data_IF_954159461861
#
_entry.id   IF_954159461861
#
_cell.length_a   1.000
_cell.length_b   1.000
_cell.length_c   1.000
_cell.angle_alpha   90.00
_cell.angle_beta   90.00
_cell.angle_gamma   90.00
#
_symmetry.space_group_name_H-M   'P 1'
#
loop_
_entity.id
_entity.type
_entity.pdbx_description
1 polymer ?
#
# COMPACT_ATOMS: atom_id res chain seq x y z
N UNK A 1 -44.27 -35.38 41.73
CA UNK A 1 -43.89 -33.94 42.43
C UNK A 1 -42.69 -34.16 43.75
N UNK A 2 -41.90 -34.01 43.44
CA UNK A 2 -40.94 -33.67 44.48
C UNK A 2 -39.86 -32.71 44.16
N UNK A 3 -39.38 -31.75 44.68
CA UNK A 3 -38.52 -30.40 44.08
C UNK A 3 -36.98 -30.79 44.59
N UNK A 4 -35.76 -31.02 44.31
CA UNK A 4 -34.83 -30.38 45.08
C UNK A 4 -33.62 -29.70 43.76
N UNK A 5 -33.90 -28.76 43.34
CA UNK A 5 -33.48 -27.78 43.09
C UNK A 5 -31.55 -27.39 43.92
N UNK A 6 -30.70 -28.00 44.07
CA UNK A 6 -29.73 -28.08 44.50
C UNK A 6 -28.37 -27.39 43.94
N UNK A 7 -28.42 -26.33 44.23
CA UNK A 7 -27.43 -25.08 43.41
C UNK A 7 -25.73 -25.96 43.95
N UNK A 8 -25.14 -25.38 43.31
CA UNK A 8 -24.01 -25.15 43.17
C UNK A 8 -22.53 -25.82 42.70
N UNK A 9 -21.38 -24.92 42.42
CA UNK A 9 -20.13 -24.91 42.06
C UNK A 9 -19.56 -26.43 41.33
N UNK A 10 -18.95 -26.81 40.14
CA UNK A 10 -17.78 -27.32 40.44
C UNK A 10 -17.02 -26.37 38.79
N UNK A 11 -16.48 -25.03 39.33
CA UNK A 11 -14.89 -24.75 39.57
C UNK A 11 -14.09 -25.72 39.84
N UNK A 12 -14.09 -25.81 38.46
CA UNK A 12 -12.59 -26.37 38.53
C UNK A 12 -12.01 -26.10 36.83
N UNK A 13 -11.61 -25.22 35.81
CA UNK A 13 -11.15 -25.37 34.84
C UNK A 13 -10.03 -25.77 35.26
N UNK A 14 -9.10 -27.28 35.25
CA UNK A 14 -8.21 -27.13 35.48
C UNK A 14 -7.08 -27.09 34.40
N UNK A 15 -6.52 -26.30 33.84
CA UNK A 15 -5.60 -26.37 32.75
C UNK A 15 -4.12 -27.01 33.57
N UNK A 16 -4.32 -28.06 33.56
CA UNK A 16 -2.97 -28.65 33.80
C UNK A 16 -1.92 -28.55 32.48
N UNK A 17 -1.91 -27.27 32.31
CA UNK A 17 -0.74 -26.94 31.80
C UNK A 17 0.92 -27.46 32.16
N UNK A 18 1.61 -27.94 31.91
CA UNK A 18 2.82 -28.26 32.28
C UNK A 18 3.80 -26.77 31.92
N UNK A 19 4.79 -26.72 33.15
CA UNK A 19 5.73 -25.08 32.82
C UNK A 19 5.77 -24.81 31.59
N UNK A 20 6.17 -26.08 30.51
CA UNK A 20 6.32 -26.18 29.30
C UNK A 20 5.54 -25.53 28.44
N UNK A 21 4.23 -25.70 28.77
CA UNK A 21 3.04 -25.08 27.86
C UNK A 21 2.75 -23.39 28.06
N UNK A 22 3.13 -23.33 29.05
CA UNK A 22 3.30 -21.85 29.27
C UNK A 22 4.51 -20.77 28.25
N UNK A 23 5.50 -21.56 28.14
CA UNK A 23 6.81 -21.62 27.03
C UNK A 23 6.00 -21.05 25.96
N UNK A 24 5.49 -22.31 25.59
CA UNK A 24 5.05 -22.84 23.98
C UNK A 24 3.97 -21.49 23.51
N UNK A 25 3.31 -21.18 24.72
CA UNK A 25 2.14 -20.05 24.87
C UNK A 25 2.64 -18.92 24.29
N UNK A 26 4.03 -18.83 24.99
CA UNK A 26 4.24 -17.66 24.95
C UNK A 26 5.35 -17.50 23.78
N UNK A 27 5.99 -18.25 23.36
CA UNK A 27 6.42 -18.35 22.12
C UNK A 27 5.99 -18.28 20.68
N UNK A 28 4.56 -19.06 20.43
CA UNK A 28 3.27 -18.61 19.94
C UNK A 28 2.77 -16.99 19.70
N UNK A 29 2.52 -16.51 20.99
CA UNK A 29 2.33 -15.36 20.76
C UNK A 29 3.79 -14.12 20.42
N UNK A 30 4.72 -14.51 21.37
CA UNK A 30 5.57 -14.03 20.66
C UNK A 30 6.47 -13.85 19.02
N UNK A 31 5.78 -15.01 18.16
CA UNK A 31 5.86 -14.82 16.68
C UNK A 31 4.95 -14.31 16.13
N UNK A 32 3.71 -14.34 17.09
CA UNK A 32 2.15 -13.90 16.56
C UNK A 32 2.31 -12.46 16.12
N UNK A 33 3.43 -11.63 17.17
CA UNK A 33 3.55 -10.04 17.80
C UNK A 33 3.90 -9.54 16.60
N UNK A 34 5.51 -10.34 16.67
CA UNK A 34 6.53 -10.57 15.76
C UNK A 34 6.01 -10.12 14.08
N UNK A 35 5.27 -11.07 13.79
CA UNK A 35 4.71 -11.44 12.15
C UNK A 35 4.00 -10.14 12.30
N UNK A 36 3.33 -9.50 13.31
CA UNK A 36 2.60 -8.53 13.30
C UNK A 36 2.76 -6.88 12.95
N UNK A 37 4.10 -6.74 13.74
CA UNK A 37 4.76 -5.97 14.07
C UNK A 37 5.99 -5.63 12.91
N UNK A 38 6.62 -6.86 12.95
CA UNK A 38 8.16 -6.98 11.94
C UNK A 38 7.23 -5.84 10.32
N UNK A 39 6.14 -6.24 9.65
CA UNK A 39 6.00 -5.51 8.10
C UNK A 39 5.56 -4.08 8.69
N UNK A 40 4.97 -3.82 9.69
CA UNK A 40 4.81 -2.33 10.16
C UNK A 40 6.15 -1.40 10.29
N UNK A 41 6.85 -2.22 10.64
CA UNK A 41 8.19 -1.57 11.28
C UNK A 41 9.11 -1.10 9.80
N UNK A 42 9.15 -2.61 9.14
CA UNK A 42 9.72 -2.21 7.75
C UNK A 42 9.49 -1.17 6.37
N UNK A 43 7.47 -0.93 6.69
CA UNK A 43 7.50 -0.51 5.65
C UNK A 43 7.15 1.10 5.93
N UNK A 44 7.73 1.53 7.02
CA UNK A 44 8.44 2.96 7.07
C UNK A 44 9.07 3.35 6.01
N UNK A 45 9.95 2.51 5.24
CA UNK A 45 11.04 3.30 4.18
C UNK A 45 10.57 2.56 2.96
N UNK A 46 9.50 1.89 2.41
CA UNK A 46 8.97 1.80 1.36
C UNK A 46 8.91 2.66 0.43
N UNK A 47 9.31 2.93 -0.25
CA UNK A 47 9.60 4.30 -1.23
C UNK A 47 8.60 3.95 -2.32
N UNK A 48 7.79 5.17 -2.54
CA UNK A 48 6.51 5.09 -3.39
C UNK A 48 7.61 5.27 -5.11
N UNK A 49 7.63 4.53 -5.49
CA UNK A 49 8.08 4.59 -6.94
C UNK A 49 6.66 4.85 -8.25
N UNK A 50 7.07 5.65 -8.72
CA UNK A 50 6.21 6.38 -10.12
C UNK A 50 6.56 5.67 -11.38
N UNK A 51 5.91 5.11 -12.30
CA UNK A 51 5.59 4.64 -13.45
C UNK A 51 5.12 5.64 -14.03
N UNK A 52 6.03 5.65 -15.01
CA UNK A 52 5.13 6.60 -16.13
C UNK A 52 4.88 6.05 -17.60
N UNK A 53 3.64 5.22 -17.77
CA UNK A 53 3.38 4.88 -19.32
C UNK A 53 2.60 5.82 -20.27
N UNK A 54 3.41 5.53 -21.47
CA UNK A 54 3.04 6.33 -22.46
C UNK A 54 3.03 5.15 -23.84
N UNK A 55 1.72 4.54 -24.51
CA UNK A 55 1.90 3.97 -25.26
C UNK A 55 1.70 2.41 -24.70
N UNK A 56 1.72 2.26 -23.24
CA UNK A 56 2.13 0.68 -22.87
C UNK A 56 3.12 0.44 -22.48
N UNK A 57 4.21 1.60 -22.54
CA UNK A 57 5.08 1.63 -22.14
C UNK A 57 6.05 2.53 -21.56
N UNK A 58 6.67 2.00 -20.85
CA UNK A 58 7.31 2.76 -19.50
C UNK A 58 8.30 3.72 -20.23
N UNK A 59 8.36 5.37 -19.72
CA UNK A 59 9.02 5.99 -20.24
C UNK A 59 9.60 6.43 -19.26
N UNK A 60 9.63 6.33 -18.25
CA UNK A 60 10.14 7.05 -17.10
C UNK A 60 9.42 6.48 -15.52
N UNK A 61 11.00 6.66 -14.67
CA UNK A 61 10.81 5.78 -13.47
C UNK A 61 11.44 6.21 -12.44
N UNK A 62 10.70 6.95 -11.23
CA UNK A 62 11.52 8.03 -9.81
C UNK A 62 10.65 7.70 -8.82
N UNK A 63 12.03 7.89 -7.72
CA UNK A 63 10.94 7.42 -6.49
C UNK A 63 10.06 8.50 -5.86
N UNK A 64 9.16 8.95 -5.39
CA UNK A 64 8.88 10.10 -4.72
C UNK A 64 9.23 10.03 -3.18
N UNK A 65 10.62 11.27 -3.49
CA UNK A 65 11.42 11.85 -2.43
C UNK A 65 10.47 12.69 -1.34
N UNK A 66 10.22 12.64 -0.21
CA UNK A 66 9.55 13.79 0.39
C UNK A 66 10.18 14.71 0.58
N UNK A 67 9.93 16.18 0.70
CA UNK A 67 10.53 17.30 0.65
C UNK A 67 11.13 17.76 -0.93
N UNK A 68 10.81 16.99 -1.63
CA UNK A 68 11.25 17.37 -3.15
C UNK A 68 9.88 17.78 -3.78
N UNK A 69 9.80 19.01 -4.78
CA UNK A 69 8.97 19.33 -5.57
C UNK A 69 9.29 19.61 -7.00
N UNK A 70 8.61 18.63 -7.90
CA UNK A 70 9.43 18.85 -9.63
C UNK A 70 7.96 18.95 -9.83
N UNK A 71 8.76 19.46 -11.53
CA UNK A 71 7.41 19.95 -12.12
C UNK A 71 8.01 18.95 -13.39
N UNK A 72 7.94 18.08 -13.80
CA UNK A 72 8.28 17.30 -15.08
C UNK A 72 6.98 17.31 -16.65
N UNK A 73 7.43 18.25 -17.42
CA UNK A 73 6.45 18.08 -18.93
C UNK A 73 7.13 17.25 -19.60
N UNK A 74 6.24 16.72 -20.54
CA UNK A 74 6.47 15.48 -21.38
C UNK A 74 5.85 16.79 -22.39
N UNK A 75 6.70 16.59 -23.55
CA UNK A 75 6.19 17.64 -25.36
C UNK A 75 6.19 17.10 -26.03
N UNK A 76 6.01 15.66 -25.84
CA UNK A 76 5.69 14.00 -26.68
C UNK A 76 4.30 14.46 -26.65
N UNK A 77 3.97 14.69 -28.06
CA UNK A 77 2.73 14.92 -28.39
C UNK A 77 1.81 13.37 -28.05
N UNK A 78 0.81 13.75 -26.85
CA UNK A 78 0.08 14.62 -26.38
C UNK A 78 0.90 15.44 -24.95
N UNK A 79 1.11 16.39 -25.02
CA UNK A 79 1.48 17.50 -24.06
C UNK A 79 1.05 17.37 -22.75
N UNK A 80 1.64 16.74 -21.98
CA UNK A 80 1.03 16.59 -20.23
C UNK A 80 2.16 17.26 -19.25
N UNK A 81 1.55 17.93 -18.21
CA UNK A 81 2.50 18.17 -17.30
C UNK A 81 2.33 17.88 -15.84
N UNK A 82 3.14 17.11 -15.37
CA UNK A 82 3.22 16.83 -13.68
C UNK A 82 3.84 17.25 -12.96
N UNK A 83 3.14 17.48 -11.76
CA UNK A 83 3.65 18.22 -10.71
C UNK A 83 3.71 17.42 -9.68
N UNK A 84 4.81 17.20 -8.99
CA UNK A 84 5.55 16.50 -7.57
C UNK A 84 5.25 17.44 -6.87
N UNK A 85 4.81 17.49 -5.03
CA UNK A 85 4.54 18.23 -4.06
C UNK A 85 5.75 17.63 -2.85
N UNK A 86 6.46 18.21 -2.06
CA UNK A 86 6.94 17.83 -0.90
C UNK A 86 6.22 17.13 0.14
N UNK A 87 5.19 16.79 -0.17
CA UNK A 87 4.24 15.88 0.46
C UNK A 87 3.88 14.48 -0.01
N UNK A 88 4.70 13.89 -0.58
CA UNK A 88 5.24 13.00 -2.04
C UNK A 88 3.34 12.40 -2.35
N UNK A 89 2.95 13.69 -2.72
CA UNK A 89 1.83 13.31 -3.71
C UNK A 89 2.53 14.36 -4.64
N UNK A 90 1.46 13.72 -5.92
CA UNK A 90 1.71 14.09 -7.45
C UNK A 90 0.78 13.80 -7.94
N UNK A 91 0.53 14.84 -9.03
CA UNK A 91 -0.79 14.61 -10.06
C UNK A 91 -0.68 15.66 -11.52
N UNK A 92 -1.62 15.03 -12.13
CA UNK A 92 -1.39 16.15 -13.50
C UNK A 92 -2.10 17.07 -13.36
N UNK A 93 -1.03 17.93 -13.60
CA UNK A 93 -1.95 19.38 -13.65
C UNK A 93 -2.42 20.08 -14.73
N UNK A 94 -1.87 19.79 -15.99
CA UNK A 94 -2.23 19.95 -17.44
C UNK A 94 -2.60 19.00 -18.75
N UNK A 95 -3.13 18.69 -19.00
CA UNK A 95 -2.88 17.90 -19.69
C UNK A 95 -4.10 18.62 -21.07
N UNK A 96 -3.99 18.37 -22.61
CA UNK A 96 -4.29 18.83 -23.92
C UNK A 96 -5.51 17.69 -23.82
N UNK A 97 -6.40 16.36 -23.17
CA UNK A 97 -7.52 15.99 -23.74
C UNK A 97 -8.65 16.31 -23.38
N UNK A 98 -10.00 16.50 -24.10
CA UNK A 98 -11.08 16.84 -23.79
C UNK A 98 -11.68 16.70 -22.65
N UNK A 99 -11.49 15.16 -22.20
CA UNK A 99 -11.71 14.85 -20.92
C UNK A 99 -11.53 15.25 -19.29
N UNK A 100 -10.04 15.82 -19.16
CA UNK A 100 -9.59 16.38 -18.41
C UNK A 100 -9.79 15.44 -17.15
N UNK A 101 -9.98 14.18 -17.38
CA UNK A 101 -9.95 12.88 -16.01
C UNK A 101 -9.08 12.87 -15.20
N UNK A 102 -8.00 12.76 -15.64
CA UNK A 102 -6.10 12.86 -15.27
C UNK A 102 -6.11 14.04 -14.21
N UNK A 103 -6.62 15.21 -14.56
CA UNK A 103 -6.54 16.34 -14.06
C UNK A 103 -7.40 16.60 -12.99
N UNK A 104 -8.55 16.22 -13.31
CA UNK A 104 -9.51 16.03 -12.32
C UNK A 104 -9.21 15.05 -10.80
N UNK A 105 -8.94 14.25 -11.34
CA UNK A 105 -8.11 12.65 -10.57
C UNK A 105 -7.85 13.42 -9.33
N UNK A 106 -7.07 14.82 -9.36
CA UNK A 106 -6.31 15.65 -8.12
C UNK A 106 -4.75 14.73 -8.15
N UNK A 107 -4.64 14.80 -6.55
CA UNK A 107 -3.00 14.64 -5.90
C UNK A 107 -3.21 13.09 -5.82
N UNK A 108 -2.82 12.03 -6.14
CA UNK A 108 -2.37 11.09 -5.93
C UNK A 108 -1.31 10.90 -5.11
N UNK A 109 -1.21 9.63 -3.50
CA UNK A 109 0.15 9.65 -2.76
C UNK A 109 0.05 8.00 -2.29
N UNK A 110 -1.02 7.70 -2.50
CA UNK A 110 -0.89 6.25 -1.83
C UNK A 110 0.02 5.32 -2.87
N UNK A 111 0.64 4.12 -2.75
CA UNK A 111 0.48 3.23 -3.46
C UNK A 111 -0.27 2.35 -3.45
N UNK A 112 -0.44 1.78 -5.18
CA UNK A 112 -1.70 1.30 -5.52
C UNK A 112 -2.82 2.55 -6.55
N UNK A 113 -2.52 3.57 -6.66
CA UNK A 113 -3.51 4.35 -6.88
C UNK A 113 -2.79 4.88 -7.89
N UNK A 114 -3.48 5.54 -9.28
CA UNK A 114 -3.05 5.67 -10.23
C UNK A 114 -3.69 7.21 -11.11
N UNK A 115 -3.11 7.46 -11.95
CA UNK A 115 -3.98 8.58 -12.78
C UNK A 115 -3.75 8.34 -14.22
N UNK A 116 -4.71 7.94 -15.23
CA UNK A 116 -4.85 7.67 -16.44
C UNK A 116 -5.53 8.60 -17.21
N UNK A 117 -4.76 8.96 -18.13
CA UNK A 117 -5.24 10.20 -19.38
C UNK A 117 -5.52 8.81 -20.77
N UNK A 118 -6.85 8.48 -20.74
CA UNK A 118 -7.20 7.58 -22.07
C UNK A 118 -6.96 8.07 -23.28
N UNK A 119 -7.47 9.32 -23.69
CA UNK A 119 -7.35 9.75 -25.14
C UNK A 119 -5.76 9.52 -25.22
N UNK A 120 -5.12 10.10 -24.81
CA UNK A 120 -3.27 10.49 -25.20
C UNK A 120 -2.18 9.36 -24.64
N UNK A 121 -3.38 7.79 -24.18
CA UNK A 121 -2.68 6.56 -24.05
C UNK A 121 -1.54 6.72 -22.78
N UNK A 122 -1.79 7.54 -21.78
CA UNK A 122 -0.44 7.90 -20.40
C UNK A 122 -1.27 7.82 -19.46
N UNK A 123 -0.24 6.85 -18.73
CA UNK A 123 -0.79 6.56 -17.38
C UNK A 123 0.25 6.59 -15.89
N UNK A 124 0.20 7.38 -15.24
CA UNK A 124 0.37 7.32 -13.82
C UNK A 124 0.72 5.91 -12.72
N UNK A 125 1.31 5.12 -12.43
CA UNK A 125 1.24 4.63 -11.66
C UNK A 125 2.07 4.86 -10.23
N UNK A 126 1.32 4.65 -9.07
CA UNK A 126 2.16 4.83 -7.96
C UNK A 126 2.59 3.26 -7.19
N UNK A 127 3.86 2.43 -7.58
CA UNK A 127 4.19 1.23 -7.07
C UNK A 127 4.46 1.03 -5.48
N UNK A 128 4.21 0.75 -4.70
CA UNK A 128 5.10 0.34 -3.34
C UNK A 128 6.39 -0.71 -3.95
N UNK A 129 7.64 0.17 -3.11
CA UNK A 129 9.14 -0.85 -3.59
C UNK A 129 8.43 -2.58 -3.36
N UNK A 130 7.93 -2.43 -2.42
CA UNK A 130 7.73 -3.87 -2.01
C UNK A 130 6.79 -4.57 -2.92
N UNK A 131 6.54 -4.21 -4.44
CA UNK A 131 5.45 -4.87 -4.99
C UNK A 131 6.09 -4.55 -6.77
N UNK A 132 7.12 -3.77 -6.34
CA UNK A 132 8.09 -3.73 -7.77
C UNK A 132 9.04 -5.01 -8.23
N UNK A 133 9.21 -5.46 -7.01
CA UNK A 133 10.21 -6.87 -7.07
C UNK A 133 9.23 -8.29 -7.09
N UNK A 134 8.11 -8.27 -7.03
CA UNK A 134 7.05 -9.20 -6.90
C UNK A 134 5.82 -9.43 -8.08
N UNK A 135 5.69 -8.17 -9.25
CA UNK A 135 4.81 -8.84 -9.84
C UNK A 135 5.50 -9.00 -11.73
N UNK A 136 5.96 -9.83 -11.81
CA UNK A 136 6.19 -10.41 -13.17
C UNK A 136 6.87 -11.83 -13.11
N UNK A 137 5.68 -12.90 -12.70
CA UNK A 137 6.08 -14.23 -12.75
C UNK A 137 4.68 -14.80 -13.87
N UNK A 138 4.38 -14.26 -14.92
CA UNK A 138 3.29 -15.34 -15.56
C UNK A 138 4.57 -16.15 -16.58
N UNK A 139 4.35 -17.49 -15.54
CA UNK A 139 5.11 -18.68 -16.49
C UNK A 139 3.51 -19.77 -17.10
#
# INVERSE_FOLDING_TARGET
MNNEIRSDKSREQRPWARPRDFILLGLIAVAALAMLLIPSLISHSAGIEVLVYHEGVVIDRFVLEEGTARLLSYDQLPAVEIQQWPDRSIAIVRSDCPDQVCVNTGRIRVAGQFAACLPNNFVIVLQGAAEAEGVDTVA
#
